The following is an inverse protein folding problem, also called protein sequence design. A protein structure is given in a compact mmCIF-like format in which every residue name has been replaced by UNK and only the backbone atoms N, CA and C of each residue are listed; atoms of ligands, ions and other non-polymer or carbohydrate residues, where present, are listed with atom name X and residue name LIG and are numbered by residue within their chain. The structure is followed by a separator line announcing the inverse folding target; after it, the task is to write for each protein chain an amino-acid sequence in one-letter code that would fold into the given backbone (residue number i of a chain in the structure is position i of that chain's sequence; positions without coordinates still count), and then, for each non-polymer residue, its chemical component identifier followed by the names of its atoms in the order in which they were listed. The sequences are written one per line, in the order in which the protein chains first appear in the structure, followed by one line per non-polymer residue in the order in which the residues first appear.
data_IF_485456483214
#
_entry.id   IF_485456483214
#
_cell.length_a   1.000
_cell.length_b   1.000
_cell.length_c   1.000
_cell.angle_alpha   90.00
_cell.angle_beta   90.00
_cell.angle_gamma   90.00
#
_symmetry.space_group_name_H-M   'P 1'
#
loop_
_entity.id
_entity.type
_entity.pdbx_description
1 polymer ?
#
# COMPACT_ATOMS: atom_id res chain seq x y z
N UNK A 1 -9.81 -17.77 -9.95
CA UNK A 1 -10.17 -17.12 -11.45
C UNK A 1 -8.89 -17.76 -12.54
N UNK A 2 -9.20 -18.13 -13.30
CA UNK A 2 -8.48 -18.77 -14.43
C UNK A 2 -8.12 -17.15 -15.12
N UNK A 3 -6.66 -17.08 -15.20
CA UNK A 3 -6.16 -15.85 -16.57
C UNK A 3 -6.28 -16.62 -17.94
N UNK A 4 -7.06 -15.53 -18.62
CA UNK A 4 -7.71 -16.09 -20.24
C UNK A 4 -6.49 -16.40 -21.11
N UNK A 5 -5.23 -16.59 -21.04
CA UNK A 5 -3.89 -17.16 -21.62
C UNK A 5 -3.75 -18.07 -21.63
N UNK A 6 -2.88 -18.76 -22.91
CA UNK A 6 -1.88 -20.13 -22.64
C UNK A 6 -0.84 -20.09 -21.13
N UNK A 7 -0.25 -21.04 -21.28
CA UNK A 7 0.80 -21.44 -20.42
C UNK A 7 2.13 -20.51 -20.98
N UNK A 8 2.72 -20.24 -20.74
CA UNK A 8 4.04 -19.36 -21.26
C UNK A 8 4.03 -18.71 -22.47
N UNK A 9 2.64 -17.84 -21.75
CA UNK A 9 2.09 -16.72 -22.84
C UNK A 9 3.53 -15.30 -22.80
N UNK A 10 3.56 -15.11 -21.85
CA UNK A 10 4.57 -13.50 -21.23
C UNK A 10 5.96 -13.88 -20.80
N UNK A 11 6.69 -13.30 -21.08
CA UNK A 11 8.09 -12.49 -20.28
C UNK A 11 8.03 -11.74 -19.35
N UNK A 12 6.99 -11.02 -19.29
CA UNK A 12 6.73 -10.06 -17.93
C UNK A 12 5.63 -9.97 -17.65
N UNK A 13 5.39 -10.68 -16.57
CA UNK A 13 3.90 -10.05 -15.85
C UNK A 13 4.05 -8.99 -14.35
N UNK A 14 3.28 -8.42 -14.53
CA UNK A 14 3.31 -7.25 -13.53
C UNK A 14 2.11 -6.77 -12.74
N UNK A 15 2.04 -6.56 -11.16
CA UNK A 15 0.81 -6.74 -9.80
C UNK A 15 1.16 -5.64 -9.37
N UNK A 16 0.78 -4.34 -10.08
CA UNK A 16 0.94 -2.74 -9.19
C UNK A 16 -0.10 -3.17 -7.98
N UNK A 17 0.14 -2.99 -6.91
CA UNK A 17 -0.38 -2.34 -5.74
C UNK A 17 -1.71 -3.40 -5.29
N UNK A 18 -2.09 -5.05 -5.94
CA UNK A 18 -3.43 -5.85 -6.28
C UNK A 18 -3.13 -6.98 -5.62
N UNK A 19 -1.82 -7.14 -5.38
CA UNK A 19 -2.35 -8.72 -4.88
C UNK A 19 -2.97 -8.93 -3.39
N UNK A 20 -2.96 -7.80 -2.51
CA UNK A 20 -3.51 -7.64 -1.10
C UNK A 20 -4.81 -7.66 -1.38
N UNK A 21 -5.38 -7.61 -2.39
CA UNK A 21 -7.42 -7.61 -2.63
C UNK A 21 -7.45 -8.87 -3.65
N UNK A 22 -6.58 -9.65 -3.40
CA UNK A 22 -6.91 -11.21 -4.03
C UNK A 22 -7.31 -12.02 -2.72
N UNK A 23 -8.35 -12.72 -2.63
CA UNK A 23 -8.92 -13.59 -1.94
C UNK A 23 -8.14 -14.57 -1.88
N UNK A 24 -7.41 -15.14 -2.68
CA UNK A 24 -6.76 -16.52 -2.75
C UNK A 24 -5.39 -16.05 -3.46
N UNK A 25 -4.26 -15.42 -3.13
CA UNK A 25 -3.26 -15.33 -3.81
C UNK A 25 -2.16 -15.99 -3.89
N UNK A 26 -2.53 -17.32 -3.67
CA UNK A 26 -1.55 -18.51 -3.43
C UNK A 26 -2.32 -19.06 -5.14
N UNK A 27 -3.51 -19.14 -5.65
CA UNK A 27 -3.81 -19.49 -6.87
C UNK A 27 -3.26 -18.72 -7.55
N UNK A 28 -3.28 -17.40 -7.55
CA UNK A 28 -3.21 -16.26 -8.45
C UNK A 28 -1.70 -16.02 -8.96
N UNK A 29 -0.97 -16.69 -8.00
CA UNK A 29 0.99 -16.98 -8.35
C UNK A 29 0.93 -17.65 -9.06
N UNK A 30 0.31 -18.95 -8.42
CA UNK A 30 0.06 -19.87 -9.78
C UNK A 30 -0.34 -19.95 -11.02
N UNK A 31 -1.62 -19.54 -11.10
CA UNK A 31 -1.65 -19.25 -12.55
C UNK A 31 -0.50 -17.76 -13.28
N UNK A 32 0.00 -17.06 -12.53
CA UNK A 32 1.10 -16.08 -12.87
C UNK A 32 2.42 -16.90 -13.36
N UNK A 33 2.70 -17.78 -12.41
CA UNK A 33 4.20 -18.94 -13.12
C UNK A 33 3.42 -19.70 -14.43
N UNK A 34 2.20 -20.10 -14.31
CA UNK A 34 1.68 -20.91 -15.66
C UNK A 34 1.81 -20.14 -16.88
N UNK A 35 1.38 -18.55 -16.84
CA UNK A 35 1.54 -17.77 -17.84
C UNK A 35 2.92 -17.26 -18.20
N UNK A 36 3.48 -17.27 -17.24
CA UNK A 36 5.28 -16.35 -17.75
C UNK A 36 5.76 -18.16 -18.07
N UNK A 37 6.60 -17.69 -19.12
CA UNK A 37 7.78 -18.21 -20.05
C UNK A 37 8.92 -18.66 -19.05
N UNK A 38 9.62 -19.56 -19.22
CA UNK A 38 10.70 -20.27 -18.55
C UNK A 38 11.43 -19.50 -17.89
N UNK A 39 12.20 -18.27 -18.41
CA UNK A 39 12.95 -16.91 -17.79
C UNK A 39 12.06 -15.74 -17.73
N UNK A 40 10.77 -16.01 -17.64
CA UNK A 40 10.11 -14.98 -17.02
C UNK A 40 10.18 -14.15 -15.94
N UNK A 41 9.90 -12.66 -15.89
CA UNK A 41 9.78 -12.21 -14.35
C UNK A 41 8.12 -11.71 -13.78
N UNK A 42 8.15 -11.76 -12.89
CA UNK A 42 6.96 -11.41 -12.22
C UNK A 42 7.53 -10.26 -11.19
N UNK A 43 6.92 -8.96 -11.65
CA UNK A 43 7.31 -7.69 -10.61
C UNK A 43 5.71 -7.69 -10.07
N UNK A 44 5.99 -7.28 -8.81
CA UNK A 44 4.57 -7.22 -7.76
C UNK A 44 5.22 -6.04 -6.91
N UNK A 45 4.30 -4.74 -6.55
CA UNK A 45 4.80 -3.86 -5.98
C UNK A 45 3.38 -4.18 -4.68
N UNK A 46 3.70 -3.73 -3.69
CA UNK A 46 3.58 -3.11 -2.04
C UNK A 46 4.03 -2.14 -1.24
N UNK A 47 3.49 -1.65 -0.16
CA UNK A 47 3.96 -1.48 0.76
C UNK A 47 4.02 -1.79 1.71
N UNK A 48 4.76 -1.31 3.30
CA UNK A 48 4.59 -1.84 4.50
C UNK A 48 3.74 -1.40 5.23
N UNK A 49 4.18 -1.68 6.49
CA UNK A 49 3.55 -0.67 7.90
C UNK A 49 3.55 0.60 7.82
N UNK A 50 4.81 0.99 7.86
CA UNK A 50 5.34 2.00 8.07
C UNK A 50 4.52 3.16 7.12
N UNK A 51 4.16 2.56 5.75
CA UNK A 51 3.35 3.60 4.53
C UNK A 51 2.60 4.46 5.22
N UNK A 52 2.65 5.96 5.22
CA UNK A 52 1.68 7.20 5.27
C UNK A 52 1.58 6.72 6.77
N UNK A 53 2.09 6.32 7.49
CA UNK A 53 1.87 6.23 9.12
C UNK A 53 1.44 7.40 9.84
N UNK A 54 2.44 8.58 9.80
CA UNK A 54 2.10 9.73 10.06
C UNK A 54 0.90 10.70 10.22
N UNK A 55 0.84 10.23 8.75
CA UNK A 55 -1.17 10.63 8.64
C UNK A 55 -2.17 10.21 9.57
N UNK A 56 -1.73 8.56 9.54
CA UNK A 56 -2.60 8.02 10.94
C UNK A 56 -2.92 8.13 11.88
N UNK A 57 -1.14 8.89 12.62
CA UNK A 57 -1.38 9.67 13.86
C UNK A 57 -1.70 10.78 14.29
N UNK A 58 -1.65 11.30 13.03
CA UNK A 58 -2.08 12.91 13.28
C UNK A 58 -3.54 12.54 13.07
N UNK A 59 -4.14 11.77 12.46
CA UNK A 59 -5.62 12.06 13.07
C UNK A 59 -6.15 11.12 14.45
N UNK A 60 -4.83 10.63 14.82
CA UNK A 60 -5.06 9.95 16.13
C UNK A 60 -4.85 10.85 17.13
N UNK A 61 -4.07 11.44 16.96
CA UNK A 61 -3.40 13.35 17.93
C UNK A 61 -4.72 14.42 18.05
N UNK A 62 -5.30 14.26 16.73
CA UNK A 62 -6.94 15.09 17.27
C UNK A 62 -7.89 14.57 17.76
N UNK A 63 -8.12 13.15 17.17
CA UNK A 63 -9.28 12.50 18.33
C UNK A 63 -8.86 10.91 18.20
N UNK A 64 -8.58 10.26 19.22
CA UNK A 64 -8.16 8.84 19.56
C UNK A 64 -9.27 7.95 18.69
N UNK A 65 -10.25 8.03 18.41
CA UNK A 65 -11.37 7.41 18.02
C UNK A 65 -10.95 7.46 16.83
N UNK A 66 -10.60 7.53 15.75
CA UNK A 66 -10.73 7.81 14.36
C UNK A 66 -9.77 7.10 13.92
N UNK A 67 -10.16 6.22 13.38
CA UNK A 67 -9.40 5.12 12.06
C UNK A 67 -9.54 5.25 10.88
N UNK A 68 -8.13 5.93 10.22
CA UNK A 68 -8.72 5.79 8.92
C UNK A 68 -8.40 4.83 7.82
N UNK A 69 -8.05 3.69 8.47
CA UNK A 69 -8.21 2.28 7.06
C UNK A 69 -8.47 1.01 8.62
N UNK A 70 -10.00 0.57 8.20
CA UNK A 70 -9.24 -0.65 9.10
C UNK A 70 -8.89 -1.99 8.88
N UNK A 71 -9.14 -1.42 7.07
CA UNK A 71 -8.00 -2.70 6.36
C UNK A 71 -6.63 -2.63 6.09
N UNK A 72 -6.10 -3.30 7.06
CA UNK A 72 -4.31 -3.66 6.91
C UNK A 72 -4.12 -4.69 5.92
N UNK A 73 -4.02 -4.09 4.81
CA UNK A 73 -4.02 -4.64 3.62
C UNK A 73 -2.53 -5.14 3.31
N UNK A 74 -2.06 -4.15 3.87
CA UNK A 74 -0.03 -4.80 4.50
C UNK A 74 0.07 -5.81 5.23
N UNK A 75 -0.95 -6.45 6.31
CA UNK A 75 -0.89 -8.02 6.61
C UNK A 75 -1.17 -8.68 5.82
N UNK A 76 -1.79 -8.82 4.55
CA UNK A 76 -2.45 -9.85 3.65
C UNK A 76 -1.26 -9.70 2.71
N UNK A 77 -0.56 -8.87 2.11
CA UNK A 77 0.52 -8.86 1.30
C UNK A 77 1.36 -7.61 1.37
N UNK A 78 2.39 -7.55 2.09
CA UNK A 78 3.09 -6.45 2.13
C UNK A 78 4.81 -6.42 2.42
N UNK A 79 5.53 -5.33 1.78
CA UNK A 79 6.86 -5.74 2.53
C UNK A 79 7.04 -6.79 3.10
N UNK A 80 6.66 -6.55 4.83
CA UNK A 80 6.88 -7.85 5.90
C UNK A 80 6.99 -9.62 5.50
N UNK A 81 5.87 -9.66 4.47
CA UNK A 81 5.26 -11.15 5.23
C UNK A 81 5.03 -11.29 2.92
N UNK A 82 5.29 -10.61 2.12
CA UNK A 82 5.34 -10.68 0.30
C UNK A 82 6.40 -11.81 0.34
N UNK A 83 7.87 -12.03 0.72
CA UNK A 83 8.44 -12.55 0.85
C UNK A 83 8.17 -14.33 0.56
N UNK A 84 7.95 -14.31 2.31
CA UNK A 84 7.29 -15.61 2.39
C UNK A 84 6.15 -16.43 2.05
N UNK A 85 5.52 -15.41 0.99
CA UNK A 85 4.22 -15.66 0.29
C UNK A 85 4.66 -16.28 -1.11
N UNK A 86 5.76 -15.22 -1.58
CA UNK A 86 6.02 -15.39 -2.75
C UNK A 86 7.16 -16.65 -3.07
N UNK A 87 8.11 -17.00 -1.94
CA UNK A 87 8.87 -18.61 -1.79
C UNK A 87 8.35 -19.07 -2.37
N UNK A 88 7.26 -20.26 -1.83
CA UNK A 88 6.89 -21.44 -2.88
C UNK A 88 6.61 -21.18 -4.55
N UNK A 89 6.41 -20.23 -4.80
CA UNK A 89 6.52 -20.02 -6.33
C UNK A 89 7.62 -19.18 -7.52
N UNK A 90 8.11 -18.49 -6.32
CA UNK A 90 9.87 -17.56 -6.74
C UNK A 90 10.83 -17.68 -5.57
N UNK A 91 11.39 -18.62 -5.73
CA UNK A 91 12.62 -18.96 -4.34
C UNK A 91 13.45 -18.08 -4.49
N UNK A 92 13.82 -16.69 -5.21
CA UNK A 92 14.81 -16.00 -5.54
C UNK A 92 13.98 -14.42 -5.18
N UNK A 93 12.96 -14.59 -5.18
CA UNK A 93 12.13 -13.44 -5.05
C UNK A 93 12.72 -12.10 -4.19
N UNK A 94 13.23 -10.93 -4.78
CA UNK A 94 14.06 -9.79 -3.67
C UNK A 94 13.82 -9.00 -4.31
N UNK A 95 13.03 -8.00 -2.74
CA UNK A 95 12.75 -6.96 -2.49
C UNK A 95 13.74 -5.50 -2.58
N UNK A 96 12.98 -4.49 -4.00
CA UNK A 96 13.88 -3.70 -3.90
C UNK A 96 13.10 -2.24 -3.15
N UNK A 97 13.66 -1.44 -2.11
CA UNK A 97 12.72 -0.56 -1.80
C UNK A 97 12.55 0.52 -2.71
N UNK A 98 11.42 1.61 -2.74
CA UNK A 98 11.58 2.41 -3.13
C UNK A 98 11.87 3.57 -1.91
N UNK A 99 12.67 4.09 -1.47
CA UNK A 99 12.71 5.35 -0.66
C UNK A 99 12.44 6.68 -0.86
N UNK A 100 11.27 7.38 -0.10
CA UNK A 100 10.89 8.41 -0.73
C UNK A 100 10.00 8.97 0.56
N UNK A 101 9.29 10.16 0.45
CA UNK A 101 8.51 10.86 1.79
C UNK A 101 8.04 11.97 0.69
N UNK A 102 7.24 12.26 1.58
CA UNK A 102 6.11 13.57 0.85
C UNK A 102 6.11 14.49 1.98
N UNK A 103 6.96 15.78 1.81
CA UNK A 103 7.12 17.15 2.47
C UNK A 103 5.81 17.91 2.01
N UNK A 104 4.96 17.78 3.33
CA UNK A 104 3.61 18.75 3.22
C UNK A 104 3.05 19.81 3.68
N UNK A 105 3.40 20.96 3.21
CA UNK A 105 3.68 22.28 3.48
C UNK A 105 2.36 22.94 3.37
N UNK A 106 1.12 22.87 2.70
CA UNK A 106 -0.31 23.41 2.84
C UNK A 106 -1.01 21.98 3.54
N UNK A 107 -1.97 22.54 4.11
CA UNK A 107 -3.00 21.56 5.02
C UNK A 107 -4.61 21.19 4.19
N UNK A 108 -4.60 21.85 3.42
CA UNK A 108 -5.91 21.33 2.40
C UNK A 108 -5.79 19.96 1.39
N UNK A 109 -4.34 19.77 1.19
CA UNK A 109 -4.18 18.29 0.03
C UNK A 109 -4.03 17.42 1.22
N UNK A 110 -3.71 17.48 2.45
CA UNK A 110 -3.64 16.67 3.84
C UNK A 110 -5.23 16.45 4.46
N UNK A 111 -6.28 17.53 4.35
CA UNK A 111 -7.17 17.51 5.01
C UNK A 111 -7.89 16.84 3.69
N UNK A 112 -8.21 17.02 2.58
CA UNK A 112 -8.87 16.47 1.38
C UNK A 112 -8.72 15.13 1.43
N UNK A 113 -7.03 14.70 1.53
CA UNK A 113 -6.75 13.17 1.55
C UNK A 113 -7.81 12.58 2.90
N UNK A 114 -7.61 12.91 3.92
CA UNK A 114 -7.86 12.24 5.26
C UNK A 114 -9.47 12.10 4.77
N UNK A 115 -9.93 13.28 4.34
CA UNK A 115 -11.57 12.86 4.60
C UNK A 115 -12.21 11.65 3.47
N UNK A 116 -11.34 11.57 2.19
CA UNK A 116 -11.48 10.25 0.95
C UNK A 116 -10.71 9.41 1.88
N UNK A 117 -10.66 9.07 3.14
CA UNK A 117 -9.95 8.01 3.66
C UNK A 117 -11.34 6.42 3.52
N UNK A 118 -11.49 5.69 4.07
CA UNK A 118 -12.50 4.42 3.79
C UNK A 118 -12.84 3.87 5.33
N UNK A 119 -12.30 5.01 6.48
CA UNK A 119 -12.40 5.24 7.78
C UNK A 119 -13.81 5.66 8.29
N UNK A 120 -13.68 5.52 9.57
CA UNK A 120 -14.71 6.48 10.51
C UNK A 120 -14.35 8.22 10.43
N UNK A 121 -13.49 8.97 9.97
CA UNK A 121 -12.82 9.79 10.33
C UNK A 121 -13.81 10.84 9.83
N UNK A 122 -14.90 11.19 8.67
CA UNK A 122 -15.90 11.59 8.34
C UNK A 122 -16.85 12.01 9.93
N UNK A 123 -17.10 11.23 10.74
CA UNK A 123 -18.08 10.81 11.60
C UNK A 123 -17.55 11.92 12.76
N UNK A 124 -15.81 12.39 12.95
CA UNK A 124 -15.33 12.83 13.75
C UNK A 124 -15.21 14.11 13.28
N UNK A 125 -14.75 14.31 12.17
CA UNK A 125 -14.25 16.12 11.55
C UNK A 125 -14.78 16.53 10.98
N UNK A 126 -16.24 16.22 10.16
CA UNK A 126 -16.87 17.18 9.63
C UNK A 126 -18.27 18.06 10.54
N UNK A 127 -18.20 17.74 11.60
CA UNK A 127 -18.79 18.86 12.96
C UNK A 127 -17.69 19.40 13.47
N UNK A 128 -16.29 18.79 13.75
CA UNK A 128 -15.11 19.62 14.14
C UNK A 128 -14.50 20.49 12.98
N UNK A 129 -14.97 20.67 11.74
CA UNK A 129 -13.80 20.87 10.37
C UNK A 129 -13.20 21.66 10.74
N UNK A 130 -13.34 22.93 11.65
CA UNK A 130 -12.67 23.99 11.61
C UNK A 130 -11.56 23.89 12.44
N UNK A 131 -11.93 23.21 13.95
CA UNK A 131 -10.71 22.86 14.77
C UNK A 131 -9.80 22.04 13.85
N UNK A 132 -9.86 20.91 13.42
CA UNK A 132 -9.65 19.96 12.71
C UNK A 132 -8.46 21.07 11.35
N UNK A 133 -8.96 21.14 10.53
CA UNK A 133 -8.54 22.78 9.55
C UNK A 133 -7.48 23.41 10.55
N UNK A 134 -7.33 24.06 11.62
CA UNK A 134 -6.77 24.95 11.91
C UNK A 134 -5.35 24.00 12.95
N UNK A 135 -5.76 23.07 13.25
CA UNK A 135 -4.90 21.72 13.83
C UNK A 135 -3.51 21.51 12.79
N UNK A 136 -4.61 20.75 11.74
CA UNK A 136 -3.95 20.64 10.22
C UNK A 136 -2.75 21.74 9.86
N UNK A 137 -2.99 22.77 9.77
CA UNK A 137 -2.18 23.86 9.62
C UNK A 137 -1.21 24.07 10.69
N UNK A 138 -1.61 23.93 11.97
CA UNK A 138 -0.80 24.55 13.05
C UNK A 138 0.36 23.11 11.88
N UNK A 139 0.06 22.09 12.04
CA UNK A 139 0.95 20.66 11.99
C UNK A 139 2.29 20.68 10.63
N UNK A 140 1.40 21.13 9.56
CA UNK A 140 2.14 21.72 8.32
C UNK A 140 2.92 22.84 8.30
N UNK A 141 2.67 23.66 9.03
CA UNK A 141 3.17 24.80 8.80
C UNK A 141 5.01 24.91 8.52
N UNK A 142 5.56 24.20 9.34
CA UNK A 142 7.49 23.78 9.32
C UNK A 142 7.61 23.08 8.29
N UNK A 143 6.46 21.96 7.45
CA UNK A 143 6.67 21.17 6.94
C UNK A 143 6.12 19.43 7.50
N UNK A 144 5.04 18.89 7.49
CA UNK A 144 4.16 17.71 7.24
C UNK A 144 5.12 16.09 7.11
N UNK A 145 6.42 15.73 7.25
CA UNK A 145 6.99 14.76 6.67
C UNK A 145 6.08 13.30 6.66
N UNK A 146 5.95 12.38 5.34
CA UNK A 146 4.80 11.91 5.59
C UNK A 146 5.70 10.71 4.74
N UNK A 147 6.26 9.46 5.38
CA UNK A 147 7.10 8.37 4.91
C UNK A 147 6.57 7.31 4.08
N UNK A 148 7.02 7.07 3.03
CA UNK A 148 6.44 6.75 1.81
C UNK A 148 7.03 4.75 1.94
N UNK A 149 6.47 3.67 2.68
CA UNK A 149 7.14 2.64 2.67
C UNK A 149 6.55 1.73 1.38
N UNK A 150 7.61 1.85 0.70
CA UNK A 150 6.59 1.35 -0.43
C UNK A 150 8.25 0.29 -1.28
N UNK A 151 7.38 -0.49 -2.55
CA UNK A 151 8.58 -1.09 -3.12
C UNK A 151 8.40 -2.35 -3.71
N UNK A 152 9.18 -2.42 -4.49
CA UNK A 152 8.72 -3.47 -5.72
C UNK A 152 9.55 -5.33 -5.36
N UNK A 153 8.70 -6.27 -4.80
CA UNK A 153 9.10 -7.94 -5.17
C UNK A 153 9.16 -7.89 -6.84
N UNK A 154 10.82 -8.56 -6.68
CA UNK A 154 11.86 -9.05 -8.38
C UNK A 154 11.55 -10.32 -8.44
N UNK A 155 10.93 -11.10 -8.89
CA UNK A 155 10.72 -12.63 -8.88
C UNK A 155 11.29 -13.07 -10.61
N UNK A 156 12.35 -14.43 -10.54
CA UNK A 156 12.55 -15.21 -11.48
C UNK A 156 11.70 -16.54 -11.47
N UNK A 157 10.96 -16.57 -12.78
CA UNK A 157 10.61 -17.93 -12.79
C UNK A 157 11.45 -19.29 -13.03
#
# INVERSE_FOLDING_TARGET
KKIPYKDESFDLVIANHVLFYCDDIPAVLKEICRVLSPEGHFLCSAYGKAHIQEVSQLVEDFDNRIVLSADKLYERFGRENGRKILEPFFPDAKWLSYEDFLLVQDAEPLISYVLSCHGNQNQYILDHYKEFRAFATKKTAKGFRITKDAGVFLCEK
#
